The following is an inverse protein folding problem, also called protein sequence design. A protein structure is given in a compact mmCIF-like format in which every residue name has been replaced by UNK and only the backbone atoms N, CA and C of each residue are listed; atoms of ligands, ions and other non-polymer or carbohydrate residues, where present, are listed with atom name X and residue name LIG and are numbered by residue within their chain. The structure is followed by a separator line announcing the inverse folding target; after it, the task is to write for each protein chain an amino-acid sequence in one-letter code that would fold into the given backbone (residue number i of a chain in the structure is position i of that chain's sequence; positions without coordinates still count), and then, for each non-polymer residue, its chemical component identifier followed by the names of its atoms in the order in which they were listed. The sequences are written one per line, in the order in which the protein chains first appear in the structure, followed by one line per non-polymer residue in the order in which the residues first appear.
data_IF_473814606026
#
_entry.id   IF_473814606026
#
_cell.length_a   1.000
_cell.length_b   1.000
_cell.length_c   1.000
_cell.angle_alpha   90.00
_cell.angle_beta   90.00
_cell.angle_gamma   90.00
#
_symmetry.space_group_name_H-M   'P 1'
#
loop_
_entity.id
_entity.type
_entity.pdbx_description
1 polymer ?
#
# COMPACT_ATOMS: atom_id res chain seq x y z
N UNK A 1 -59.06 -15.44 -13.81
CA UNK A 1 -57.46 -15.67 -14.40
C UNK A 1 -56.51 -14.08 -14.08
N UNK A 2 -56.88 -12.89 -14.08
CA UNK A 2 -56.16 -11.87 -13.99
C UNK A 2 -55.30 -11.85 -12.67
N UNK A 3 -55.73 -12.35 -11.49
CA UNK A 3 -55.56 -11.79 -10.49
C UNK A 3 -54.06 -12.24 -9.87
N UNK A 4 -53.51 -13.67 -10.59
CA UNK A 4 -52.34 -14.32 -10.04
C UNK A 4 -50.98 -13.60 -10.79
N UNK A 5 -51.51 -13.14 -11.88
CA UNK A 5 -50.25 -12.57 -12.81
C UNK A 5 -50.19 -11.16 -12.01
N UNK A 6 -50.69 -10.49 -11.87
CA UNK A 6 -50.29 -9.44 -10.76
C UNK A 6 -49.17 -9.77 -9.22
N UNK A 7 -49.69 -11.10 -8.75
CA UNK A 7 -49.06 -11.64 -7.77
C UNK A 7 -47.99 -12.22 -7.96
N UNK A 8 -47.95 -12.92 -9.52
CA UNK A 8 -46.18 -13.17 -9.95
C UNK A 8 -45.62 -12.12 -10.47
N UNK A 9 -45.98 -11.15 -10.75
CA UNK A 9 -44.52 -9.88 -11.35
C UNK A 9 -44.34 -9.19 -9.69
N UNK A 10 -45.22 -8.94 -8.90
CA UNK A 10 -44.94 -8.66 -7.58
C UNK A 10 -43.55 -9.48 -6.87
N UNK A 11 -44.03 -10.93 -6.90
CA UNK A 11 -43.04 -11.96 -6.40
C UNK A 11 -41.81 -11.79 -7.35
N UNK A 12 -41.71 -11.48 -8.62
CA UNK A 12 -40.47 -11.70 -9.31
C UNK A 12 -39.73 -10.26 -9.22
N UNK A 13 -40.49 -9.38 -8.86
CA UNK A 13 -39.78 -7.89 -8.25
C UNK A 13 -39.12 -7.78 -6.66
N UNK A 14 -39.61 -8.39 -5.92
CA UNK A 14 -39.30 -8.98 -4.61
C UNK A 14 -38.17 -9.70 -4.90
N UNK A 15 -37.94 -10.75 -5.52
CA UNK A 15 -36.64 -11.71 -5.72
C UNK A 15 -35.45 -11.07 -6.33
N UNK A 16 -36.15 -10.34 -7.47
CA UNK A 16 -34.63 -9.66 -7.92
C UNK A 16 -33.94 -8.40 -6.90
N UNK A 17 -35.11 -7.85 -6.26
CA UNK A 17 -34.45 -6.76 -5.06
C UNK A 17 -34.02 -7.36 -4.29
N UNK A 18 -33.98 -8.39 -3.55
CA UNK A 18 -33.66 -9.29 -2.29
C UNK A 18 -31.88 -10.02 -3.10
N UNK A 19 -31.76 -10.47 -4.42
CA UNK A 19 -30.76 -10.88 -4.78
C UNK A 19 -29.87 -9.84 -5.29
N UNK A 20 -30.01 -8.48 -5.24
CA UNK A 20 -28.78 -7.94 -5.33
C UNK A 20 -27.83 -7.49 -4.29
N UNK A 21 -27.68 -8.19 -3.25
CA UNK A 21 -26.95 -8.16 -2.29
C UNK A 21 -25.46 -8.50 -3.23
N UNK A 22 -25.16 -7.62 -3.47
CA UNK A 22 -23.43 -6.92 -3.88
C UNK A 22 -22.19 -7.51 -2.83
N UNK A 23 -21.99 -8.94 -3.44
CA UNK A 23 -20.41 -9.68 -2.53
C UNK A 23 -19.85 -8.02 -2.03
N UNK A 24 -20.12 -7.59 -0.86
CA UNK A 24 -18.61 -6.47 0.18
C UNK A 24 -17.59 -7.45 -0.37
N UNK A 25 -16.46 -7.17 -1.40
CA UNK A 25 -15.43 -7.52 -1.50
C UNK A 25 -14.51 -7.15 -0.48
N UNK A 26 -14.05 -8.54 0.01
CA UNK A 26 -13.03 -8.11 1.82
C UNK A 26 -11.59 -7.48 1.41
N UNK A 27 -11.52 -6.49 1.37
CA UNK A 27 -10.34 -5.89 0.98
C UNK A 27 -9.22 -5.97 2.41
N UNK A 28 -8.59 -7.08 2.24
CA UNK A 28 -7.64 -7.65 3.51
C UNK A 28 -6.23 -7.17 2.79
N UNK A 29 -5.53 -6.17 4.04
CA UNK A 29 -4.34 -5.45 3.53
C UNK A 29 -3.03 -6.82 2.99
N UNK A 30 -2.44 -6.95 1.67
CA UNK A 30 -1.48 -7.67 1.59
C UNK A 30 -0.77 -6.90 1.62
N UNK A 31 0.75 -7.91 2.54
CA UNK A 31 1.93 -7.26 2.25
C UNK A 31 2.61 -7.11 0.73
N UNK A 32 2.31 -8.03 0.04
CA UNK A 32 3.01 -8.09 -1.31
C UNK A 32 2.28 -7.03 -2.47
N UNK A 33 1.69 -6.48 -2.09
CA UNK A 33 0.97 -5.03 -2.95
C UNK A 33 1.80 -3.91 -2.47
N UNK A 34 3.00 -3.99 -1.71
CA UNK A 34 3.52 -3.04 -1.65
C UNK A 34 4.54 -3.11 -2.13
N UNK A 35 5.23 -2.52 -3.10
CA UNK A 35 6.59 -2.56 -3.88
C UNK A 35 7.36 -1.23 -3.74
N UNK A 36 8.79 -1.68 -3.03
CA UNK A 36 9.88 -0.96 -2.35
C UNK A 36 11.01 -1.24 -4.03
N UNK A 37 11.47 -0.47 -4.42
CA UNK A 37 12.39 -0.05 -5.32
C UNK A 37 13.68 0.60 -5.05
N UNK A 38 14.84 0.09 -5.59
CA UNK A 38 15.76 1.69 -5.83
C UNK A 38 15.74 2.44 -7.20
N UNK A 39 15.44 3.59 -7.38
CA UNK A 39 14.83 4.01 -8.89
C UNK A 39 15.93 4.90 -9.29
N UNK A 40 17.17 5.38 -8.37
CA UNK A 40 18.22 6.29 -8.45
C UNK A 40 19.08 6.26 -7.72
N UNK A 41 20.56 6.37 -8.13
CA UNK A 41 21.80 6.40 -7.12
C UNK A 41 22.42 7.52 -7.41
N UNK A 42 22.65 8.48 -6.75
CA UNK A 42 23.98 9.38 -7.15
C UNK A 42 25.00 9.58 -5.82
N UNK A 43 26.06 10.25 -6.76
CA UNK A 43 27.25 9.55 -5.79
C UNK A 43 28.09 10.96 -5.87
N UNK A 44 27.83 11.95 -4.82
CA UNK A 44 28.62 13.30 -4.59
C UNK A 44 30.23 12.78 -3.93
N UNK A 45 30.70 13.86 -3.58
CA UNK A 45 32.13 13.78 -2.87
C UNK A 45 32.11 13.61 -1.39
N UNK A 46 30.74 14.08 -1.12
CA UNK A 46 30.98 13.69 0.41
C UNK A 46 29.21 12.82 0.90
N UNK A 47 29.17 12.76 0.17
CA UNK A 47 27.16 11.95 0.24
C UNK A 47 27.37 11.26 -0.83
N UNK A 48 26.40 9.83 -0.81
CA UNK A 48 25.86 8.82 -1.38
C UNK A 48 23.90 9.19 -1.29
N UNK A 49 23.22 9.80 -2.51
CA UNK A 49 21.98 9.79 -2.89
C UNK A 49 21.73 8.67 -3.30
N UNK A 50 20.14 7.81 -2.56
CA UNK A 50 19.38 6.87 -3.14
C UNK A 50 17.99 7.36 -3.18
N UNK A 51 17.10 7.12 -3.96
CA UNK A 51 15.88 7.34 -4.22
C UNK A 51 15.01 6.07 -3.96
N UNK A 52 14.26 5.97 -3.09
CA UNK A 52 13.85 4.92 -3.18
C UNK A 52 11.88 4.95 -3.40
N UNK A 53 11.62 4.29 -4.08
CA UNK A 53 10.24 4.27 -4.43
C UNK A 53 9.45 3.47 -3.62
N UNK A 54 8.54 3.80 -2.95
CA UNK A 54 7.40 2.97 -2.08
C UNK A 54 6.23 3.35 -3.09
N UNK A 55 5.94 2.04 -4.10
CA UNK A 55 4.39 1.49 -4.51
C UNK A 55 3.54 0.94 -3.88
N UNK A 56 2.42 1.40 -3.69
CA UNK A 56 1.10 0.59 -3.22
C UNK A 56 0.31 0.41 -4.80
N UNK A 57 0.50 -1.13 -5.20
CA UNK A 57 -0.32 -1.57 -6.12
C UNK A 57 -1.66 -1.97 -5.59
N UNK A 58 -2.18 -2.27 -4.50
CA UNK A 58 -3.62 -2.93 -4.07
C UNK A 58 -4.65 -2.12 -3.84
N UNK A 59 -5.73 -2.21 -3.64
CA UNK A 59 -6.71 -1.51 -3.91
C UNK A 59 -6.91 -1.06 -2.87
N UNK A 60 -6.47 -0.82 -1.45
CA UNK A 60 -6.41 -0.27 -0.25
C UNK A 60 -5.55 0.71 -0.25
N UNK A 61 -6.16 2.07 0.28
CA UNK A 61 -5.34 3.52 0.53
C UNK A 61 -4.21 3.24 1.84
N UNK A 62 -3.23 3.78 1.63
CA UNK A 62 -1.94 3.51 2.46
C UNK A 62 -2.56 5.49 2.89
N UNK A 63 -2.67 5.37 4.40
CA UNK A 63 -2.98 6.72 4.91
C UNK A 63 -1.69 6.83 6.12
N UNK A 64 -0.81 5.82 6.66
CA UNK A 64 0.55 6.30 7.22
C UNK A 64 1.73 5.09 6.45
N UNK A 65 2.25 5.91 6.39
CA UNK A 65 4.14 5.07 6.26
C UNK A 65 5.24 5.46 6.84
N UNK A 66 5.55 4.37 7.82
CA UNK A 66 6.82 4.90 8.52
C UNK A 66 7.85 3.71 7.86
N UNK A 67 8.83 4.47 7.54
CA UNK A 67 9.76 3.88 6.63
C UNK A 67 11.55 4.00 7.98
N UNK A 68 11.95 2.90 7.79
CA UNK A 68 12.90 2.10 8.59
C UNK A 68 14.17 2.22 7.97
N UNK A 69 15.29 2.52 7.81
CA UNK A 69 16.53 2.25 7.52
C UNK A 69 17.16 2.14 8.10
N UNK A 70 17.93 1.07 8.20
CA UNK A 70 19.46 0.35 9.65
C UNK A 70 20.38 0.32 7.82
N UNK A 71 21.30 0.91 8.34
CA UNK A 71 22.70 0.73 7.03
C UNK A 71 23.75 0.24 8.07
N UNK A 72 23.87 -0.41 8.01
CA UNK A 72 25.50 -1.46 9.30
C UNK A 72 26.50 -1.25 8.52
N UNK A 73 27.95 -0.66 9.12
CA UNK A 73 28.72 -1.70 8.24
C UNK A 73 29.43 -2.58 8.60
N UNK A 74 29.27 -3.68 7.31
CA UNK A 74 30.07 -4.72 7.08
C UNK A 74 31.34 -4.83 6.83
N UNK A 75 32.03 -5.36 7.91
CA UNK A 75 33.19 -5.74 7.95
C UNK A 75 33.46 -7.23 7.81
N UNK A 76 34.83 -7.91 7.86
CA UNK A 76 35.27 -9.32 7.46
C UNK A 76 34.73 -10.04 8.65
N UNK A 77 35.12 -9.25 9.83
CA UNK A 77 34.45 -9.83 11.30
C UNK A 77 33.45 -9.67 11.83
N UNK A 78 32.08 -9.04 11.35
CA UNK A 78 31.14 -8.54 11.27
C UNK A 78 30.40 -7.35 11.18
N UNK A 79 29.65 -6.90 11.66
CA UNK A 79 28.85 -5.33 11.60
C UNK A 79 29.26 -4.80 12.84
N UNK A 80 29.48 -3.08 12.08
CA UNK A 80 29.39 -1.96 13.28
C UNK A 80 28.23 -0.88 12.91
N UNK A 81 28.14 -0.70 13.96
CA UNK A 81 27.49 0.85 13.67
C UNK A 81 27.49 1.59 13.44
N UNK A 82 26.66 2.09 12.06
CA UNK A 82 26.96 3.12 11.08
C UNK A 82 27.09 4.59 12.20
N UNK A 83 28.25 5.54 12.23
CA UNK A 83 28.13 6.76 12.39
C UNK A 83 27.93 7.99 11.28
N UNK A 84 27.40 7.25 10.04
CA UNK A 84 26.66 8.52 9.62
C UNK A 84 25.63 8.74 9.52
N UNK A 85 25.07 10.19 9.55
CA UNK A 85 23.86 10.32 9.61
C UNK A 85 22.73 10.14 8.40
N UNK A 86 21.65 9.27 8.62
CA UNK A 86 20.82 9.25 7.49
C UNK A 86 19.68 10.61 7.38
N UNK A 87 19.15 10.94 6.21
CA UNK A 87 18.71 11.94 6.07
C UNK A 87 17.54 11.59 5.01
N UNK A 88 16.48 11.88 5.09
CA UNK A 88 15.77 11.62 4.40
C UNK A 88 14.68 12.66 3.69
N UNK A 89 14.08 12.90 2.45
CA UNK A 89 13.18 13.59 2.10
C UNK A 89 12.57 13.30 1.40
N UNK A 90 10.91 13.31 1.39
CA UNK A 90 9.57 13.05 0.64
C UNK A 90 9.11 14.23 -0.25
N UNK A 91 8.68 13.39 -1.13
CA UNK A 91 8.13 14.71 -2.12
C UNK A 91 6.74 15.05 -2.04
N UNK A 92 6.03 13.81 -0.61
CA UNK A 92 4.62 14.53 -0.04
C UNK A 92 4.89 14.76 1.01
N UNK A 93 3.75 15.72 1.54
CA UNK A 93 4.14 16.67 2.86
C UNK A 93 3.83 16.05 4.07
N UNK A 94 3.66 14.63 4.50
CA UNK A 94 3.17 13.67 5.03
C UNK A 94 4.86 13.85 6.07
N UNK A 95 4.84 13.89 7.25
CA UNK A 95 5.94 14.08 8.07
C UNK A 95 6.59 12.74 8.17
N UNK A 96 8.18 12.35 7.44
CA UNK A 96 8.42 11.17 7.56
C UNK A 96 9.21 11.42 8.71
N UNK A 97 9.32 10.87 10.27
CA UNK A 97 10.29 10.58 11.14
C UNK A 97 11.36 9.36 10.74
N UNK A 98 12.23 9.85 10.62
CA UNK A 98 13.73 9.32 10.30
C UNK A 98 14.46 8.71 12.27
#
# INVERSE_FOLDING_TARGET
MKGNVKHLILISLIVLAVTSCASTEDYRFNDRDIKISLISQEIGEEYRGYSIEVKNTGKLEISDLHFYMYYPIITMNGYKGNPFKIEGNTTSSRPVNL
#
